data_IF_403759539800
#
_entry.id   IF_403759539800
#
_cell.length_a   1.000
_cell.length_b   1.000
_cell.length_c   1.000
_cell.angle_alpha   90.00
_cell.angle_beta   90.00
_cell.angle_gamma   90.00
#
_symmetry.space_group_name_H-M   'P 1'
#
loop_
_entity.id
_entity.type
_entity.pdbx_description
1 polymer ?
#
# COMPACT_ATOMS: atom_id res chain seq x y z
N UNK A 1 13.86 -2.89 6.47
CA UNK A 1 12.45 -2.34 5.24
C UNK A 1 13.19 -1.46 4.40
N UNK A 2 13.23 -1.80 3.50
CA UNK A 2 14.05 -1.01 2.59
C UNK A 2 13.23 0.48 1.95
N UNK A 3 11.98 0.30 2.08
CA UNK A 3 11.55 1.63 1.24
C UNK A 3 11.24 2.27 2.41
N UNK A 4 11.22 3.34 2.26
CA UNK A 4 10.87 4.20 3.36
C UNK A 4 10.16 5.82 2.80
N UNK A 5 8.75 6.11 3.33
CA UNK A 5 8.51 7.48 3.18
C UNK A 5 9.16 8.28 2.30
N UNK A 6 8.30 8.75 1.22
CA UNK A 6 8.72 10.00 0.61
C UNK A 6 8.51 11.43 0.94
N UNK A 7 7.08 11.12 1.12
CA UNK A 7 6.02 12.70 1.22
C UNK A 7 4.63 11.79 1.72
N UNK A 8 4.35 13.21 2.33
CA UNK A 8 3.30 12.66 3.24
C UNK A 8 1.74 12.67 2.03
N UNK A 9 1.92 13.09 0.47
CA UNK A 9 1.52 13.65 -0.43
C UNK A 9 0.74 11.79 -1.04
N UNK A 10 -0.83 11.98 -1.25
CA UNK A 10 -1.15 10.89 -1.10
C UNK A 10 -2.46 11.32 -3.05
N UNK A 11 -2.49 9.96 -3.52
CA UNK A 11 -3.73 10.47 -4.62
C UNK A 11 -4.80 9.60 -4.23
N UNK A 12 -5.88 9.25 -3.52
CA UNK A 12 -6.99 8.61 -2.98
C UNK A 12 -8.32 8.56 -4.69
N UNK A 13 -8.46 8.01 -4.91
CA UNK A 13 -9.20 7.84 -5.98
C UNK A 13 -10.23 5.71 -5.70
N UNK A 14 -11.25 6.15 -6.34
CA UNK A 14 -12.05 4.80 -6.33
C UNK A 14 -11.28 3.24 -6.36
N UNK A 15 -10.30 3.36 -7.45
CA UNK A 15 -9.16 2.12 -7.43
C UNK A 15 -8.73 1.87 -6.10
N UNK A 16 -8.47 3.13 -5.46
CA UNK A 16 -7.43 2.77 -4.57
C UNK A 16 -6.96 4.14 -3.82
N UNK A 17 -5.55 4.56 -3.35
CA UNK A 17 -4.71 5.22 -2.88
C UNK A 17 -3.03 5.10 -3.80
N UNK A 18 -3.15 5.87 -4.23
CA UNK A 18 -1.56 6.08 -4.78
C UNK A 18 -0.17 6.70 -3.89
N UNK A 19 0.67 6.20 -3.47
CA UNK A 19 1.38 6.80 -2.11
C UNK A 19 2.90 6.40 -3.45
N UNK A 20 4.14 7.64 -2.64
CA UNK A 20 5.05 7.22 -2.97
C UNK A 20 6.35 7.22 -1.82
N UNK A 21 7.06 5.65 -2.49
CA UNK A 21 7.87 5.37 -1.33
C UNK A 21 9.81 5.87 -1.95
N UNK A 22 10.74 5.24 -1.35
CA UNK A 22 11.91 5.69 -2.15
C UNK A 22 12.82 4.49 -0.65
N UNK A 23 13.71 4.47 -2.38
CA UNK A 23 14.96 3.06 -1.74
C UNK A 23 16.00 4.25 -2.04
N UNK A 24 16.39 4.83 -0.68
CA UNK A 24 17.72 5.68 -1.41
C UNK A 24 17.19 6.81 -1.75
N UNK A 25 17.64 6.86 -2.96
CA UNK A 25 16.92 8.08 -4.09
C UNK A 25 16.50 7.81 -4.93
N UNK A 26 15.91 6.37 -4.85
CA UNK A 26 14.90 5.85 -6.13
C UNK A 26 13.06 5.89 -5.73
N UNK A 27 12.70 6.51 -6.44
CA UNK A 27 11.17 6.84 -6.50
C UNK A 27 10.54 5.43 -6.71
N UNK A 28 9.43 5.02 -5.48
CA UNK A 28 8.70 3.64 -5.95
C UNK A 28 7.75 4.00 -5.95
N UNK A 29 7.05 4.59 -7.14
CA UNK A 29 5.49 4.58 -6.67
C UNK A 29 4.71 3.26 -6.22
N UNK A 30 3.52 3.54 -5.03
CA UNK A 30 3.04 2.24 -4.56
C UNK A 30 1.52 2.81 -5.24
N UNK A 31 0.78 1.73 -4.58
CA UNK A 31 -0.82 1.83 -4.22
C UNK A 31 -1.29 0.52 -3.69
N UNK A 32 -2.26 1.05 -2.80
CA UNK A 32 -3.36 -0.03 -2.14
C UNK A 32 -4.18 0.24 -2.43
N UNK A 33 -4.75 -0.93 -2.83
CA UNK A 33 -5.57 -1.24 -3.75
C UNK A 33 -7.41 -0.86 -2.76
N UNK A 34 -7.98 -0.70 -3.32
CA UNK A 34 -9.40 -0.47 -3.16
C UNK A 34 -10.10 -1.75 -2.01
N UNK A 35 -10.04 -3.19 -2.62
CA UNK A 35 -10.08 -3.82 -1.87
C UNK A 35 -9.38 -4.21 -0.67
N UNK A 36 -8.21 -3.88 -0.62
CA UNK A 36 -7.65 -4.26 0.66
C UNK A 36 -8.12 -3.04 1.51
N UNK A 37 -8.37 -1.97 1.25
CA UNK A 37 -9.08 -0.79 2.17
C UNK A 37 -10.29 -1.22 3.04
N UNK A 38 -11.00 -1.97 2.22
CA UNK A 38 -12.45 -1.99 2.37
C UNK A 38 -12.67 -3.06 3.07
N UNK A 39 -11.84 -3.95 2.73
CA UNK A 39 -12.11 -5.35 3.30
C UNK A 39 -11.57 -5.91 4.71
N UNK A 40 -9.95 -4.87 4.92
CA UNK A 40 -9.20 -4.90 5.95
C UNK A 40 -9.68 -3.67 6.48
N UNK A 41 -9.70 -2.06 6.09
CA UNK A 41 -9.61 -0.96 6.97
C UNK A 41 -10.99 -0.44 6.47
N UNK A 42 -12.04 -0.83 6.24
CA UNK A 42 -13.44 -0.27 6.83
C UNK A 42 -13.55 0.61 5.70
N UNK A 43 -13.19 0.80 4.52
CA UNK A 43 -13.57 1.69 3.73
C UNK A 43 -14.52 1.73 2.80
N UNK A 44 -15.77 3.10 2.96
CA UNK A 44 -16.86 2.87 1.98
C UNK A 44 -16.81 2.10 0.59
N UNK A 45 -15.42 2.46 0.31
CA UNK A 45 -15.14 2.03 -1.41
C UNK A 45 -15.10 3.50 -1.98
N UNK A 46 -15.18 4.83 -1.67
CA UNK A 46 -15.25 5.89 -2.52
C UNK A 46 -13.55 6.95 -2.25
N UNK A 47 -13.62 7.86 -3.07
CA UNK A 47 -12.13 8.03 -2.84
C UNK A 47 -11.81 8.87 -1.38
N UNK A 48 -12.69 9.13 -0.67
CA UNK A 48 -13.15 9.91 0.60
C UNK A 48 -12.59 8.65 1.78
N UNK A 49 -13.02 7.80 1.63
CA UNK A 49 -13.07 6.85 2.26
C UNK A 49 -11.99 5.80 2.37
N UNK A 50 -11.44 5.38 0.92
CA UNK A 50 -9.97 4.74 1.05
C UNK A 50 -8.71 6.02 1.36
N UNK A 51 -9.13 7.39 1.17
CA UNK A 51 -8.05 8.43 1.89
C UNK A 51 -8.03 8.29 3.59
N UNK A 52 -9.29 8.19 4.20
CA UNK A 52 -9.29 7.51 5.31
C UNK A 52 -9.10 6.37 5.92
N UNK A 53 -9.42 5.65 4.90
CA UNK A 53 -8.91 4.15 5.25
C UNK A 53 -7.41 4.12 5.75
N UNK A 54 -6.69 4.91 4.59
CA UNK A 54 -5.10 4.56 3.92
C UNK A 54 -4.32 5.34 5.18
N UNK A 55 -4.75 6.71 5.52
CA UNK A 55 -3.94 7.41 6.26
C UNK A 55 -4.01 6.93 7.80
N UNK A 56 -5.32 6.11 8.09
CA UNK A 56 -5.15 5.76 9.84
C UNK A 56 -4.34 4.54 9.83
N UNK A 57 -4.07 4.00 8.44
CA UNK A 57 -3.58 2.47 8.55
C UNK A 57 -1.94 2.53 7.74
N UNK A 58 -1.26 3.68 7.71
CA UNK A 58 -0.63 3.92 6.66
C UNK A 58 0.58 3.20 7.27
N UNK A 59 0.77 3.50 7.93
CA UNK A 59 2.74 2.75 8.68
C UNK A 59 2.42 0.76 8.10
N UNK A 60 1.35 0.45 8.82
CA UNK A 60 1.13 -0.81 8.22
C UNK A 60 1.03 -0.72 6.60
N UNK A 61 0.41 -0.16 5.92
CA UNK A 61 0.08 -0.58 4.16
C UNK A 61 2.12 -0.29 3.99
N UNK A 62 2.74 0.63 4.12
CA UNK A 62 4.02 1.06 3.58
C UNK A 62 4.44 -0.01 4.33
N UNK A 63 4.52 -1.10 5.42
CA UNK A 63 5.66 -2.11 5.84
C UNK A 63 5.25 -3.09 4.94
N UNK A 64 4.31 -3.40 4.64
CA UNK A 64 4.02 -4.87 3.87
C UNK A 64 3.93 -4.00 2.05
N UNK A 65 4.18 -2.87 1.81
CA UNK A 65 4.93 -2.59 0.69
C UNK A 65 6.09 -2.78 0.81
N UNK A 66 6.91 -2.18 1.56
CA UNK A 66 8.81 -2.36 1.90
C UNK A 66 8.85 -4.14 1.76
N UNK A 67 8.23 -4.75 2.26
CA UNK A 67 8.31 -6.39 2.80
C UNK A 67 8.06 -7.00 0.99
N UNK A 68 7.27 -6.36 -0.02
CA UNK A 68 6.90 -6.67 -1.32
C UNK A 68 8.08 -6.30 -2.39
N UNK A 69 8.88 -5.37 -2.00
CA UNK A 69 10.18 -4.68 -2.22
C UNK A 69 10.95 -5.42 -2.30
N UNK A 70 11.43 -5.77 -1.21
CA UNK A 70 12.57 -6.50 -0.53
C UNK A 70 12.45 -8.19 -0.92
N UNK A 71 11.37 -8.37 -1.19
CA UNK A 71 11.06 -10.01 -1.66
C UNK A 71 11.04 -9.81 -3.21
N UNK A 72 11.48 -8.65 -3.70
CA UNK A 72 10.75 -9.11 -5.40
C UNK A 72 9.82 -8.98 -6.35
N UNK A 73 9.19 -8.70 -5.59
CA UNK A 73 7.49 -8.87 -6.10
C UNK A 73 7.10 -7.18 -6.42
N UNK A 74 7.67 -6.96 -7.35
CA UNK A 74 7.74 -5.94 -7.97
C UNK A 74 7.14 -5.91 -9.69
N UNK A 75 6.13 -4.89 -9.53
CA UNK A 75 4.86 -5.03 -10.89
C UNK A 75 6.21 -5.02 -12.45
N UNK A 76 5.92 -5.31 -13.27
CA UNK A 76 6.46 -4.89 -14.24
C UNK A 76 5.96 -4.12 -15.14
N UNK A 77 5.04 -4.03 -15.39
CA UNK A 77 3.98 -3.34 -16.09
C UNK A 77 3.36 -2.20 -15.68
N UNK A 78 2.92 -2.25 -14.75
CA UNK A 78 1.83 -1.28 -14.13
C UNK A 78 2.61 0.31 -13.99
N UNK A 79 2.25 1.01 -13.60
CA UNK A 79 2.54 2.53 -13.53
C UNK A 79 3.06 2.31 -11.71
N UNK A 80 2.38 1.20 -11.63
CA UNK A 80 3.25 1.27 -9.84
C UNK A 80 3.83 0.31 -9.64
N UNK A 81 5.03 0.43 -9.03
CA UNK A 81 5.95 -0.60 -9.03
C UNK A 81 5.49 -1.52 -8.01
N UNK A 82 4.79 -1.03 -6.52
CA UNK A 82 4.06 -2.00 -5.66
C UNK A 82 2.59 -1.95 -5.94
N UNK A 83 1.83 -3.12 -5.79
CA UNK A 83 0.35 -3.02 -5.60
C UNK A 83 -0.11 -3.87 -4.46
N UNK A 84 0.00 -3.24 -3.20
CA UNK A 84 -0.80 -4.00 -1.84
C UNK A 84 -1.93 -4.18 -1.77
N UNK A 85 -2.06 -5.43 -1.83
CA UNK A 85 -3.87 -5.87 -1.78
C UNK A 85 -3.72 -6.49 -0.50
N UNK A 86 -5.07 -7.03 -0.42
CA UNK A 86 -5.55 -7.60 0.95
C UNK A 86 -4.84 -9.11 1.26
N UNK A 87 -4.71 -9.42 0.18
CA UNK A 87 -3.79 -10.97 0.32
C UNK A 87 -2.74 -10.73 0.83
N UNK A 88 -1.46 -9.54 0.76
CA UNK A 88 -0.55 -9.04 1.42
C UNK A 88 -0.83 -8.81 2.62
N UNK A 89 -1.97 -8.19 3.45
CA UNK A 89 -2.07 -8.24 4.24
C UNK A 89 -2.33 -9.28 5.41
N UNK A 90 -2.50 -10.18 5.03
CA UNK A 90 -3.71 -11.19 5.55
C UNK A 90 -2.65 -12.56 6.20
N UNK A 91 -1.65 -12.05 5.60
CA UNK A 91 -0.56 -13.44 5.95
C UNK A 91 -0.22 -13.21 7.66
N UNK A 92 0.38 -12.16 7.86
CA UNK A 92 0.72 -11.92 9.16
C UNK A 92 -0.03 -12.60 10.25
N UNK A 93 -1.34 -12.37 9.83
CA UNK A 93 -1.82 -12.70 10.69
C UNK A 93 -1.90 -14.22 11.17
N UNK A 94 -1.91 -15.21 10.05
CA UNK A 94 -2.08 -16.38 9.92
C UNK A 94 -1.16 -16.74 10.46
N UNK A 95 -0.10 -16.00 10.73
CA UNK A 95 1.47 -17.04 11.35
C UNK A 95 1.21 -16.46 13.14
N UNK A 96 0.32 -15.89 13.38
CA UNK A 96 0.49 -15.55 15.22
C UNK A 96 -0.01 -16.94 15.68
N UNK A 97 -0.33 -17.42 14.93
CA UNK A 97 -0.87 -18.86 15.40
C UNK A 97 0.40 -19.94 15.85
#
# INVERSE_FOLDING_TARGET
>A
MTLKRCSDKILATIDGVEFLMVDGSTEVPCRAECGLLCDRFGSSGDSHGNENAFRLNREDIEGAASNKYDAGKIEPRAPWKIIVSAIDMASPLSQKM
#
